data_IF_208578655716
#
_entry.id   IF_208578655716
#
_cell.length_a   1.000
_cell.length_b   1.000
_cell.length_c   1.000
_cell.angle_alpha   90.00
_cell.angle_beta   90.00
_cell.angle_gamma   90.00
#
_symmetry.space_group_name_H-M   'P 1'
#
loop_
_entity.id
_entity.type
_entity.pdbx_description
1 polymer ?
#
# COMPACT_ATOMS: atom_id res chain seq x y z
N UNK A 1 -31.77 18.01 -0.10
CA UNK A 1 -31.20 17.09 0.61
C UNK A 1 -30.91 15.70 0.07
N UNK A 2 -29.86 15.11 0.14
CA UNK A 2 -29.28 13.96 -0.35
C UNK A 2 -28.80 13.36 0.50
N UNK A 3 -30.42 12.30 0.74
CA UNK A 3 -30.14 11.71 1.95
C UNK A 3 -30.26 10.03 0.83
N UNK A 4 -29.08 9.26 1.07
CA UNK A 4 -28.97 7.70 1.65
C UNK A 4 -27.61 7.63 1.92
N UNK A 5 -27.02 7.13 3.43
CA UNK A 5 -25.86 6.50 3.29
C UNK A 5 -25.54 5.31 2.75
N UNK A 6 -25.06 5.28 1.13
CA UNK A 6 -24.65 4.21 0.85
C UNK A 6 -23.54 3.27 1.33
N UNK A 7 -23.46 3.42 2.61
CA UNK A 7 -21.41 3.37 3.26
C UNK A 7 -22.20 1.69 3.81
N UNK A 8 -22.06 0.45 2.54
CA UNK A 8 -21.99 -0.66 3.08
C UNK A 8 -20.65 -0.54 3.76
N UNK A 9 -20.03 -1.19 4.68
CA UNK A 9 -18.92 -1.59 5.17
C UNK A 9 -19.41 -3.98 5.28
N UNK A 10 -18.24 -3.88 4.49
CA UNK A 10 -17.62 -5.42 4.66
C UNK A 10 -18.11 -5.66 6.20
N UNK A 11 -18.45 -6.99 6.65
CA UNK A 11 -17.62 -7.99 7.98
C UNK A 11 -16.40 -7.89 8.20
N UNK A 12 -15.56 -8.28 7.30
CA UNK A 12 -14.19 -8.57 7.14
C UNK A 12 -13.67 -6.69 7.76
N UNK A 13 -14.15 -5.76 6.95
CA UNK A 13 -14.18 -4.36 7.50
C UNK A 13 -13.58 -4.05 8.97
N UNK A 14 -15.07 -4.71 9.57
CA UNK A 14 -15.04 -4.60 10.89
C UNK A 14 -14.54 -5.80 11.75
N UNK A 15 -13.98 -6.66 10.99
CA UNK A 15 -13.51 -7.76 12.03
C UNK A 15 -11.84 -7.12 12.21
N UNK A 16 -11.39 -6.54 11.00
CA UNK A 16 -9.79 -6.03 10.58
C UNK A 16 -9.80 -4.90 11.81
N UNK A 17 -11.05 -3.92 12.10
CA UNK A 17 -11.15 -2.53 12.44
C UNK A 17 -10.67 -3.30 14.26
N UNK A 18 -11.73 -4.79 14.52
CA UNK A 18 -12.01 -4.91 15.85
C UNK A 18 -10.40 -5.41 16.31
N UNK A 19 -9.64 -6.46 15.85
CA UNK A 19 -8.20 -6.79 15.76
C UNK A 19 -7.44 -5.66 16.02
N UNK A 20 -7.17 -4.29 15.10
CA UNK A 20 -6.30 -3.22 15.20
C UNK A 20 -6.25 -2.82 16.37
N UNK A 21 -7.72 -2.91 16.66
CA UNK A 21 -8.03 -1.91 18.19
C UNK A 21 -7.35 -2.56 19.60
N UNK A 22 -7.83 -3.65 19.62
CA UNK A 22 -7.05 -4.64 20.41
C UNK A 22 -6.01 -4.65 20.51
N UNK A 23 -4.75 -4.93 19.31
CA UNK A 23 -3.66 -4.83 19.17
C UNK A 23 -3.22 -4.01 18.37
N UNK A 24 -2.81 -2.65 18.77
CA UNK A 24 -2.03 -1.62 18.54
C UNK A 24 -0.72 -1.76 18.38
N UNK A 25 -0.24 -2.64 18.67
CA UNK A 25 1.14 -2.83 18.32
C UNK A 25 1.25 -3.99 16.58
N UNK A 26 0.11 -4.45 16.07
CA UNK A 26 -0.10 -4.90 14.70
C UNK A 26 0.20 -3.25 13.31
N UNK A 27 0.09 -2.57 14.33
CA UNK A 27 -0.54 -1.38 13.27
C UNK A 27 0.91 -1.24 12.47
N UNK A 28 2.09 -1.19 12.94
CA UNK A 28 3.70 -1.03 12.68
C UNK A 28 4.07 -2.02 12.11
N UNK A 29 3.76 -3.05 12.44
CA UNK A 29 4.03 -4.48 11.37
C UNK A 29 3.19 -4.70 9.93
N UNK A 30 2.01 -3.80 9.91
CA UNK A 30 1.17 -3.47 8.79
C UNK A 30 2.05 -2.00 7.98
N UNK A 31 2.53 -1.51 8.48
CA UNK A 31 3.07 -0.48 7.38
C UNK A 31 4.41 -0.69 6.95
N UNK A 32 5.43 -1.74 7.81
CA UNK A 32 6.59 -2.60 7.35
C UNK A 32 6.31 -3.31 6.25
N UNK A 33 5.23 -4.04 6.68
CA UNK A 33 4.92 -5.05 5.64
C UNK A 33 4.30 -4.53 4.02
N UNK A 34 3.90 -3.38 3.94
CA UNK A 34 3.15 -2.87 2.87
C UNK A 34 4.79 -1.80 2.46
N UNK A 35 5.68 -1.36 2.95
CA UNK A 35 7.33 -0.60 2.33
C UNK A 35 7.85 -1.40 1.81
N UNK A 36 7.81 -3.31 2.17
CA UNK A 36 8.39 -4.40 1.78
C UNK A 36 8.48 -4.33 0.40
N UNK A 37 6.66 -4.57 -0.01
CA UNK A 37 6.86 -5.23 -1.12
C UNK A 37 5.85 -3.92 -2.39
N UNK A 38 4.81 -3.37 -1.52
CA UNK A 38 4.04 -2.34 -2.20
C UNK A 38 4.98 -1.05 -2.23
N UNK A 39 5.29 -0.22 -0.97
CA UNK A 39 5.41 1.53 -1.00
C UNK A 39 6.91 1.06 -2.46
N UNK A 40 6.76 1.21 -3.50
CA UNK A 40 7.86 1.16 -4.47
C UNK A 40 8.33 2.94 -4.40
N UNK A 41 9.88 3.16 -4.50
CA UNK A 41 10.63 4.01 -4.38
C UNK A 41 10.20 5.01 -5.74
N UNK A 42 10.10 6.16 -5.93
CA UNK A 42 10.01 6.81 -6.99
C UNK A 42 11.22 6.15 -7.83
N UNK A 43 10.80 6.23 -9.30
CA UNK A 43 11.75 6.15 -10.22
C UNK A 43 12.69 7.06 -10.42
N UNK A 44 13.90 7.12 -10.60
CA UNK A 44 14.55 8.16 -11.30
C UNK A 44 14.63 7.56 -12.90
N UNK A 45 13.88 8.64 -13.47
CA UNK A 45 13.60 8.41 -14.75
C UNK A 45 14.88 8.62 -15.19
N UNK A 46 15.77 9.65 -15.13
CA UNK A 46 17.38 10.09 -15.96
C UNK A 46 18.30 8.85 -15.23
N UNK A 47 18.26 8.35 -14.26
CA UNK A 47 18.78 7.01 -14.51
C UNK A 47 18.54 5.69 -14.77
N UNK A 48 17.12 5.84 -14.89
CA UNK A 48 16.80 4.55 -15.89
C UNK A 48 16.48 4.91 -17.47
N UNK A 49 16.93 6.03 -18.06
CA UNK A 49 17.20 6.01 -19.49
C UNK A 49 18.65 5.42 -19.37
N UNK A 50 19.18 6.13 -18.94
CA UNK A 50 21.24 5.81 -18.74
C UNK A 50 21.29 4.31 -18.81
N UNK A 51 20.66 3.53 -17.99
CA UNK A 51 20.77 1.87 -17.52
C UNK A 51 20.26 1.25 -19.21
N UNK A 52 19.34 2.01 -19.67
CA UNK A 52 18.27 1.54 -21.10
C UNK A 52 19.67 1.48 -22.12
N UNK A 53 19.89 2.63 -22.10
CA UNK A 53 21.04 3.11 -23.01
C UNK A 53 22.06 2.42 -22.88
N UNK A 54 22.58 2.33 -22.03
CA UNK A 54 23.61 1.29 -21.78
C UNK A 54 23.59 -0.11 -21.59
N UNK A 55 23.05 -0.44 -21.77
CA UNK A 55 22.38 -2.36 -21.70
C UNK A 55 22.94 -2.77 -23.73
N UNK A 56 23.51 -3.56 -23.48
CA UNK A 56 24.79 -3.98 -24.44
C UNK A 56 23.73 -5.34 -24.90
N UNK A 57 22.95 -5.11 -25.99
CA UNK A 57 21.88 -6.44 -26.01
C UNK A 57 22.38 -7.90 -26.26
N UNK A 58 22.67 -8.88 -25.84
CA UNK A 58 23.32 -9.84 -25.51
C UNK A 58 22.56 -10.94 -26.84
#
# INVERSE_FOLDING_TARGET
MFGKDNCYVSEYTHFIEDVLAKNPELKQGQIDGRALLWDKEPINLDERSRIDASTVNK
#
